data_IF_556057563704
#
_entry.id   IF_556057563704
#
_cell.length_a   1.000
_cell.length_b   1.000
_cell.length_c   1.000
_cell.angle_alpha   90.00
_cell.angle_beta   90.00
_cell.angle_gamma   90.00
#
_symmetry.space_group_name_H-M   'P 1'
#
loop_
_entity.id
_entity.type
_entity.pdbx_description
1 polymer ?
#
# COMPACT_ATOMS: atom_id res chain seq x y z
N UNK A 1 -13.09 -6.35 -1.38
CA UNK A 1 -11.22 -6.02 -0.91
C UNK A 1 -11.49 -5.28 0.45
N UNK A 2 -10.43 -5.48 1.57
CA UNK A 2 -10.88 -4.35 2.71
C UNK A 2 -9.59 -3.66 2.36
N UNK A 3 -9.52 -2.29 1.30
CA UNK A 3 -7.96 -2.05 1.11
C UNK A 3 -7.52 -1.43 2.09
N UNK A 4 -8.02 -0.90 3.26
CA UNK A 4 -7.59 -0.34 4.43
C UNK A 4 -7.02 -1.19 5.50
N UNK A 5 -7.06 -2.46 5.72
CA UNK A 5 -6.09 -3.19 6.20
C UNK A 5 -5.36 -3.52 5.66
N UNK A 6 -4.77 -3.40 4.40
CA UNK A 6 -3.79 -3.86 3.23
C UNK A 6 -2.81 -2.28 3.73
N UNK A 7 -3.53 -1.09 3.89
CA UNK A 7 -2.89 0.46 3.91
C UNK A 7 -2.57 0.42 5.35
N UNK A 8 -3.00 -0.19 6.24
CA UNK A 8 -2.74 -0.55 8.07
C UNK A 8 -1.35 -1.18 7.68
N UNK A 9 -1.50 -2.66 7.30
CA UNK A 9 -0.52 -3.46 7.35
C UNK A 9 0.93 -2.72 6.53
N UNK A 10 0.99 -2.21 5.56
CA UNK A 10 1.78 -1.20 5.13
C UNK A 10 2.72 -0.33 5.85
N UNK A 11 1.60 0.65 6.05
CA UNK A 11 2.34 1.09 7.33
C UNK A 11 2.76 0.75 8.63
N UNK A 12 2.16 -0.37 9.50
CA UNK A 12 2.70 -1.09 10.29
C UNK A 12 3.86 -1.61 10.25
N UNK A 13 4.09 -2.46 8.83
CA UNK A 13 5.66 -2.74 8.28
C UNK A 13 6.39 -1.80 8.47
N UNK A 14 6.21 -0.53 7.70
CA UNK A 14 7.23 0.59 7.57
C UNK A 14 8.07 1.39 9.04
N UNK A 15 6.68 0.54 10.14
CA UNK A 15 7.29 1.44 11.87
C UNK A 15 6.56 2.13 11.85
N UNK A 16 5.63 2.55 11.32
CA UNK A 16 5.15 4.21 10.78
C UNK A 16 4.06 4.40 11.79
N UNK A 17 3.43 5.54 12.97
CA UNK A 17 2.30 5.54 13.13
C UNK A 17 1.40 5.97 12.42
N UNK A 18 -0.10 6.39 12.54
CA UNK A 18 -1.41 6.80 11.99
C UNK A 18 -0.87 8.67 11.39
N UNK A 19 0.12 9.24 12.41
CA UNK A 19 0.46 10.77 12.58
C UNK A 19 1.89 11.15 11.68
N UNK A 20 2.67 9.85 11.90
CA UNK A 20 3.89 10.28 11.02
C UNK A 20 3.71 9.42 9.57
N UNK A 21 2.90 9.31 9.36
CA UNK A 21 2.13 8.54 7.42
C UNK A 21 1.48 9.61 6.96
N UNK A 22 0.71 10.42 8.11
CA UNK A 22 -0.52 11.63 7.34
C UNK A 22 0.86 12.97 7.50
N UNK A 23 2.05 13.22 8.05
CA UNK A 23 2.71 14.01 8.06
C UNK A 23 3.24 13.92 6.43
N UNK A 24 4.02 12.69 6.09
CA UNK A 24 5.03 12.41 4.95
C UNK A 24 3.48 12.11 3.79
N UNK A 25 2.70 12.12 4.03
CA UNK A 25 1.25 12.66 2.93
C UNK A 25 0.60 13.45 2.71
N UNK A 26 1.08 14.75 3.46
CA UNK A 26 0.60 15.54 4.01
C UNK A 26 -1.04 15.63 4.20
N UNK A 27 -1.25 14.94 5.09
CA UNK A 27 -2.81 14.60 5.53
C UNK A 27 -3.01 14.67 6.35
N UNK A 28 -4.31 14.83 7.15
CA UNK A 28 -4.43 14.91 8.83
C UNK A 28 -4.59 12.91 9.03
N UNK A 29 -4.12 13.35 10.43
CA UNK A 29 -4.09 11.52 10.74
C UNK A 29 -5.78 10.95 10.99
N UNK A 30 -6.79 12.09 11.24
CA UNK A 30 -8.47 11.49 10.83
C UNK A 30 -8.94 11.10 9.32
N UNK A 31 -7.57 11.68 8.26
CA UNK A 31 -8.04 10.99 6.64
C UNK A 31 -7.09 9.75 6.83
N UNK A 32 -5.72 9.27 7.21
CA UNK A 32 -5.35 8.25 7.65
C UNK A 32 -6.08 7.30 8.10
N UNK A 33 -7.06 7.60 9.17
CA UNK A 33 -7.53 6.77 10.12
C UNK A 33 -9.02 6.26 9.21
N UNK A 34 -10.00 7.09 8.46
CA UNK A 34 -11.13 7.18 7.62
C UNK A 34 -10.17 5.97 6.43
N UNK A 35 -8.91 5.92 5.75
CA UNK A 35 -8.65 5.69 4.73
C UNK A 35 -8.54 4.13 5.15
N UNK A 36 -7.75 3.60 6.45
CA UNK A 36 -7.32 2.71 6.97
C UNK A 36 -8.59 1.74 7.20
N UNK A 37 -9.88 2.32 7.62
CA UNK A 37 -11.21 1.60 7.98
C UNK A 37 -12.23 1.34 7.30
N UNK A 38 -11.83 1.80 5.69
CA UNK A 38 -12.42 1.90 4.76
C UNK A 38 -13.60 2.90 4.58
N UNK A 39 -13.66 4.07 6.02
CA UNK A 39 -14.50 5.19 5.56
C UNK A 39 -14.17 6.14 4.81
N UNK A 40 -13.64 6.27 4.49
CA UNK A 40 -13.14 6.97 2.68
C UNK A 40 -12.14 6.04 1.66
N UNK A 41 -12.59 6.41 0.06
CA UNK A 41 -12.46 5.60 -0.71
C UNK A 41 -10.84 6.12 -1.15
N UNK A 42 -10.39 5.08 -1.48
CA UNK A 42 -8.69 4.99 -1.89
C UNK A 42 -8.69 5.39 -3.12
N UNK A 43 -8.03 6.73 -3.43
CA UNK A 43 -7.91 7.09 -4.96
C UNK A 43 -6.42 6.28 -5.19
N UNK A 44 -6.09 6.40 -6.42
CA UNK A 44 -5.20 6.07 -7.03
C UNK A 44 -3.73 6.96 -7.11
N UNK A 45 -3.74 8.20 -6.73
CA UNK A 45 -2.94 9.16 -6.83
C UNK A 45 -2.01 8.86 -5.21
N UNK A 46 -3.71 8.73 -3.98
CA UNK A 46 -3.36 8.57 -2.46
C UNK A 46 -2.41 6.60 -2.65
N UNK A 47 -3.00 5.94 -3.12
CA UNK A 47 -2.05 4.70 -3.35
C UNK A 47 -0.75 4.43 -3.84
N UNK A 48 -0.33 5.53 -4.29
CA UNK A 48 1.30 5.40 -5.02
C UNK A 48 1.86 6.50 -4.39
N UNK A 49 1.16 7.50 -3.43
CA UNK A 49 1.87 7.99 -2.10
C UNK A 49 2.28 7.25 -1.27
N UNK A 50 1.21 6.25 -1.12
CA UNK A 50 1.06 5.57 0.37
C UNK A 50 2.32 4.69 0.11
N UNK A 51 2.30 3.54 -0.99
CA UNK A 51 3.31 3.31 -1.49
C UNK A 51 4.84 3.57 -1.49
N UNK A 52 4.77 4.61 -1.71
CA UNK A 52 6.81 5.47 -2.07
C UNK A 52 6.66 5.34 -0.50
N UNK A 53 6.11 6.11 0.58
CA UNK A 53 5.76 6.37 2.14
C UNK A 53 6.36 5.50 2.45
N UNK A 54 5.42 4.04 2.45
CA UNK A 54 5.90 3.01 3.07
C UNK A 54 7.11 1.70 2.68
N UNK A 55 7.65 1.82 1.45
CA UNK A 55 8.05 1.20 0.58
C UNK A 55 7.66 0.26 0.09
N UNK A 56 6.59 -0.03 -0.33
CA UNK A 56 5.52 -1.04 -0.09
C UNK A 56 5.10 -0.96 -2.21
N UNK A 57 5.83 -0.91 -2.57
CA UNK A 57 5.14 -0.52 -4.40
C UNK A 57 4.84 -2.15 -5.20
N UNK A 58 4.96 -3.06 -4.47
CA UNK A 58 4.58 -4.53 -4.54
C UNK A 58 3.01 -4.37 -4.32
N UNK A 59 2.36 -3.56 -3.56
CA UNK A 59 1.01 -3.30 -3.36
C UNK A 59 0.10 -2.82 -3.98
N UNK A 60 0.82 -1.91 -4.78
CA UNK A 60 0.29 -1.02 -6.13
C UNK A 60 0.01 -2.48 -7.43
N UNK A 61 0.82 -3.42 -7.33
CA UNK A 61 0.96 -4.14 -8.12
C UNK A 61 -0.14 -5.39 -8.00
N UNK A 62 -0.49 -5.32 -6.61
CA UNK A 62 -1.19 -6.18 -6.17
C UNK A 62 -2.41 -5.83 -6.27
N UNK A 63 -2.73 -4.69 -6.21
CA UNK A 63 -3.94 -3.49 -6.30
C UNK A 63 -4.38 -3.74 -7.85
N UNK A 64 -3.79 -3.49 -8.88
CA UNK A 64 -4.04 -3.45 -10.37
C UNK A 64 -4.52 -4.97 -10.81
N UNK A 65 -3.68 -6.08 -10.58
CA UNK A 65 -3.62 -7.33 -11.08
C UNK A 65 -4.42 -8.12 -10.42
N UNK A 66 -4.89 -7.93 -9.21
CA UNK A 66 -6.04 -8.56 -8.66
C UNK A 66 -6.10 -9.51 -8.31
N UNK A 67 -4.96 -10.32 -7.90
CA UNK A 67 -3.76 -11.30 -6.83
C UNK A 67 -3.33 -12.27 -8.49
N UNK A 68 -2.38 -12.65 -8.50
CA UNK A 68 -1.61 -13.40 -8.86
C UNK A 68 0.09 -13.39 -8.29
N UNK A 69 0.27 -12.65 -7.22
CA UNK A 69 1.55 -11.94 -6.63
C UNK A 69 2.87 -13.08 -6.70
N UNK A 70 2.63 -14.67 -6.36
CA UNK A 70 3.27 -15.88 -6.21
C UNK A 70 3.39 -15.79 -7.94
N UNK A 71 2.59 -16.29 -9.29
CA UNK A 71 2.66 -16.23 -10.44
C UNK A 71 3.85 -15.25 -10.73
N UNK A 72 3.51 -14.03 -10.88
CA UNK A 72 4.16 -12.86 -11.21
C UNK A 72 6.25 -13.38 -9.94
N UNK A 73 6.19 -13.45 -9.13
CA UNK A 73 7.51 -13.85 -8.51
C UNK A 73 7.90 -15.00 -9.11
N UNK A 74 7.30 -16.27 -9.76
CA UNK A 74 7.75 -16.91 -10.28
C UNK A 74 8.31 -16.35 -11.80
N UNK A 75 7.53 -15.33 -12.19
CA UNK A 75 7.97 -15.24 -13.82
C UNK A 75 9.38 -14.35 -13.21
N UNK A 76 9.71 -13.44 -12.20
CA UNK A 76 10.43 -12.72 -12.20
C UNK A 76 11.50 -13.47 -12.00
N UNK A 77 11.36 -14.29 -11.06
CA UNK A 77 12.66 -15.76 -10.78
C UNK A 77 13.02 -16.17 -12.35
N UNK A 78 12.11 -16.36 -13.14
CA UNK A 78 12.30 -17.22 -14.44
C UNK A 78 12.92 -16.38 -15.23
N UNK A 79 13.20 -15.21 -15.39
CA UNK A 79 13.77 -13.97 -15.68
C UNK A 79 15.18 -13.59 -15.24
N UNK A 80 15.59 -13.52 -14.25
CA UNK A 80 16.57 -13.90 -13.34
C UNK A 80 17.26 -15.05 -13.22
N UNK A 81 17.06 -16.09 -13.43
CA UNK A 81 17.86 -17.80 -13.67
C UNK A 81 17.88 -18.10 -15.45
N UNK A 82 17.79 -17.25 -16.34
CA UNK A 82 18.64 -17.58 -17.27
C UNK A 82 19.24 -16.80 -17.55
#
# INVERSE_FOLDING_TARGET
MKFGAILQACRERAGLSQEEIAEKLHRSRSCISKLENDKKALDAQTLIEWAKATQANEVVVAFLYGMDGLGMIQNIMSLLGG
#
